data_IF_270726782539
#
_entry.id   IF_270726782539
#
_cell.length_a   1.000
_cell.length_b   1.000
_cell.length_c   1.000
_cell.angle_alpha   90.00
_cell.angle_beta   90.00
_cell.angle_gamma   90.00
#
_symmetry.space_group_name_H-M   'P 1'
#
loop_
_entity.id
_entity.type
_entity.pdbx_description
1 polymer ?
#
# COMPACT_ATOMS: atom_id res chain seq x y z
N UNK A 1 9.97 3.47 8.66
CA UNK A 1 9.41 1.97 8.61
C UNK A 1 9.99 0.76 7.78
N UNK A 2 9.92 -0.07 8.04
CA UNK A 2 10.55 -1.26 7.16
C UNK A 2 9.35 -2.35 6.66
N UNK A 3 9.98 -2.49 5.28
CA UNK A 3 9.04 -3.09 4.68
C UNK A 3 9.61 -4.05 3.85
N UNK A 4 9.09 -5.55 4.25
CA UNK A 4 9.46 -6.53 3.75
C UNK A 4 8.25 -7.82 3.00
N UNK A 5 9.03 -8.60 1.69
CA UNK A 5 7.76 -9.66 1.50
C UNK A 5 8.48 -11.51 2.21
N UNK A 6 7.74 -11.74 2.55
CA UNK A 6 7.82 -12.93 3.15
C UNK A 6 6.69 -14.26 3.45
N UNK A 7 6.90 -14.71 2.49
CA UNK A 7 5.93 -16.29 2.16
C UNK A 7 5.23 -15.06 0.80
N UNK A 8 5.44 -14.53 0.33
CA UNK A 8 4.12 -13.64 -1.09
C UNK A 8 3.22 -13.02 0.13
N UNK A 9 3.78 -12.50 1.50
CA UNK A 9 2.60 -11.33 1.76
C UNK A 9 3.68 -10.38 2.03
N UNK A 10 2.92 -9.04 2.05
CA UNK A 10 3.70 -7.65 2.29
C UNK A 10 3.90 -7.68 3.84
N UNK A 11 4.68 -7.63 4.87
CA UNK A 11 5.45 -7.32 6.28
C UNK A 11 5.71 -5.90 6.37
N UNK A 12 4.83 -5.22 6.56
CA UNK A 12 5.46 -3.41 7.20
C UNK A 12 5.45 -3.64 8.80
N UNK A 13 6.66 -3.16 9.60
CA UNK A 13 6.81 -3.06 10.49
C UNK A 13 6.80 -1.54 10.89
N UNK A 14 6.50 -0.90 11.74
CA UNK A 14 7.03 0.66 12.19
C UNK A 14 7.55 0.37 13.67
N UNK A 15 7.57 1.72 14.78
CA UNK A 15 8.05 1.78 15.84
C UNK A 15 7.27 0.50 16.84
N UNK A 16 5.76 0.98 16.29
CA UNK A 16 4.64 0.08 17.43
C UNK A 16 3.83 -0.92 16.78
N UNK A 17 4.72 -1.14 15.83
CA UNK A 17 3.42 -2.43 15.63
C UNK A 17 3.82 -3.06 14.08
N UNK A 18 3.31 -4.08 13.99
CA UNK A 18 3.50 -4.72 12.50
C UNK A 18 2.44 -5.46 11.72
N UNK A 19 2.06 -4.60 10.61
CA UNK A 19 1.23 -4.65 10.16
C UNK A 19 1.28 -5.62 8.72
N UNK A 20 0.23 -7.08 8.61
CA UNK A 20 0.42 -7.72 7.42
C UNK A 20 -0.40 -7.89 6.52
N UNK A 21 0.28 -7.58 5.37
CA UNK A 21 -0.98 -7.68 4.27
C UNK A 21 -1.06 -9.20 3.56
N UNK A 22 -2.25 -9.86 3.73
CA UNK A 22 -2.37 -10.98 3.49
C UNK A 22 -3.64 -11.19 2.42
N UNK A 23 -3.66 -11.07 1.18
CA UNK A 23 -4.62 -10.69 -0.07
C UNK A 23 -5.15 -9.16 0.38
N UNK A 24 -6.72 -9.59 0.54
CA UNK A 24 -8.07 -8.43 1.08
C UNK A 24 -8.06 -8.25 2.82
N UNK A 25 -7.00 -9.04 3.13
CA UNK A 25 -7.43 -9.26 4.67
C UNK A 25 -5.79 -8.40 5.10
N UNK A 26 -6.35 -7.21 6.13
CA UNK A 26 -5.01 -6.40 7.06
C UNK A 26 -5.14 -6.99 8.43
N UNK A 27 -3.58 -7.55 8.70
CA UNK A 27 -3.98 -7.32 10.67
C UNK A 27 -2.86 -6.55 11.07
N UNK A 28 -2.92 -6.40 11.94
CA UNK A 28 -2.04 -5.42 12.59
C UNK A 28 -1.69 -5.83 14.19
N UNK A 29 -0.49 -5.78 14.57
CA UNK A 29 -0.07 -7.23 15.66
C UNK A 29 -1.04 -8.52 15.32
N UNK A 30 -1.54 -8.33 15.98
CA UNK A 30 -2.14 -10.02 16.09
C UNK A 30 -4.21 -10.01 15.61
N UNK A 31 -4.03 -8.63 16.01
CA UNK A 31 -5.53 -8.09 15.76
C UNK A 31 -6.00 -7.67 14.35
N UNK A 32 -6.87 -8.86 13.76
CA UNK A 32 -7.32 -8.90 12.27
C UNK A 32 -8.85 -7.81 12.27
N UNK A 33 -8.32 -6.49 10.48
CA UNK A 33 -9.47 -5.42 10.54
C UNK A 33 -10.60 -6.65 10.05
N UNK A 34 -11.93 -5.98 10.93
CA UNK A 34 -12.74 -6.63 10.46
C UNK A 34 -13.60 -6.57 9.15
N UNK A 35 -13.00 -5.62 8.27
CA UNK A 35 -13.41 -5.05 6.82
C UNK A 35 -13.47 -3.40 7.04
N UNK A 36 -14.59 -3.02 6.45
CA UNK A 36 -14.59 -1.37 5.98
C UNK A 36 -14.76 -0.57 7.85
N UNK A 37 -14.74 0.28 7.77
CA UNK A 37 -14.73 0.83 8.60
C UNK A 37 -13.73 1.85 9.95
N UNK A 38 -13.61 2.70 10.67
CA UNK A 38 -12.58 3.29 11.20
C UNK A 38 -12.11 2.68 12.63
N UNK A 39 -10.55 2.39 12.69
CA UNK A 39 -10.09 1.39 13.67
C UNK A 39 -9.15 1.95 14.33
N UNK A 40 -8.16 2.01 15.56
CA UNK A 40 -6.81 2.21 16.39
C UNK A 40 -6.52 0.72 16.89
N UNK A 41 -5.76 0.84 16.45
CA UNK A 41 -4.81 -0.84 16.83
C UNK A 41 -3.39 -0.64 17.10
N UNK A 42 -2.88 -0.33 18.29
CA UNK A 42 -1.55 -0.66 18.82
C UNK A 42 -1.12 1.29 18.42
N UNK A 43 -1.57 1.39 18.13
CA UNK A 43 -1.42 2.82 17.82
C UNK A 43 -1.66 3.72 16.71
N UNK A 44 -1.72 2.84 15.30
CA UNK A 44 -2.13 2.78 14.25
C UNK A 44 -3.80 3.22 13.88
N UNK A 45 -3.65 4.12 13.18
CA UNK A 45 -5.74 4.28 12.91
C UNK A 45 -5.72 3.86 11.18
N UNK A 46 -6.48 3.00 11.44
CA UNK A 46 -6.58 2.42 10.00
C UNK A 46 -8.26 2.43 10.09
N UNK A 47 -8.64 2.85 8.30
CA UNK A 47 -9.65 3.63 7.79
C UNK A 47 -10.22 1.98 6.57
N UNK A 48 -11.01 1.14 7.10
CA UNK A 48 -11.21 0.40 6.08
C UNK A 48 -12.29 0.82 4.70
N UNK A 49 -11.88 0.73 3.47
CA UNK A 49 -13.03 0.89 2.37
C UNK A 49 -13.72 -0.09 2.21
N UNK A 50 -15.07 0.84 2.10
CA UNK A 50 -16.33 0.23 1.25
C UNK A 50 -16.03 -0.99 0.02
N UNK A 51 -14.92 -0.69 -0.93
CA UNK A 51 -14.97 -1.54 -2.00
C UNK A 51 -13.17 -2.03 -1.98
N UNK A 52 -12.95 -2.47 -0.83
CA UNK A 52 -12.02 -2.93 -0.29
C UNK A 52 -10.85 -2.17 -0.19
N UNK A 53 -9.87 -2.75 0.40
CA UNK A 53 -8.04 -1.84 0.72
C UNK A 53 -8.34 -1.21 2.13
N UNK A 54 -7.29 -0.55 2.10
CA UNK A 54 -6.98 -0.07 3.88
C UNK A 54 -5.98 1.69 3.77
N UNK A 55 -6.62 2.66 4.02
CA UNK A 55 -5.82 3.48 4.23
C UNK A 55 -5.55 3.38 5.78
N UNK A 56 -4.01 3.50 6.24
CA UNK A 56 -3.34 3.71 7.44
C UNK A 56 -2.87 5.05 7.89
N UNK A 57 -2.61 4.97 9.19
CA UNK A 57 -1.38 6.16 9.79
C UNK A 57 -1.04 5.66 10.77
N UNK A 58 0.46 6.15 11.14
CA UNK A 58 1.11 5.77 12.23
C UNK A 58 1.64 7.79 12.83
N UNK A 59 2.93 7.53 13.29
CA UNK A 59 3.07 8.90 13.98
C UNK A 59 4.09 9.31 12.69
N UNK A 60 4.56 8.47 11.67
CA UNK A 60 5.55 8.89 11.02
C UNK A 60 5.07 9.19 9.52
N UNK A 61 3.88 8.33 9.28
CA UNK A 61 3.48 7.71 8.04
C UNK A 61 2.11 7.51 7.55
N UNK A 62 1.40 8.43 6.29
CA UNK A 62 0.41 7.48 6.05
C UNK A 62 0.43 7.01 4.78
N UNK A 63 -0.32 5.43 4.60
CA UNK A 63 -0.07 4.65 4.14
C UNK A 63 -1.21 3.76 3.52
N UNK A 64 -1.21 3.57 2.39
CA UNK A 64 -2.54 2.64 1.08
C UNK A 64 -2.43 1.51 1.43
N UNK A 65 -3.28 0.55 1.38
CA UNK A 65 -3.18 -0.93 0.71
C UNK A 65 -4.19 -1.17 -0.36
N UNK A 66 -3.95 -0.81 -1.41
CA UNK A 66 -4.93 -1.43 -2.84
C UNK A 66 -5.52 -2.54 -3.29
N UNK A 67 -5.01 -3.41 -2.11
CA UNK A 67 -5.85 -5.07 -2.56
C UNK A 67 -7.06 -5.73 -2.18
N UNK A 68 -7.74 -6.29 -3.42
CA UNK A 68 -9.31 -6.57 -3.66
C UNK A 68 -9.72 -5.34 -3.86
N UNK A 69 -9.60 -3.97 -4.29
CA UNK A 69 -10.29 -3.22 -5.02
C UNK A 69 -10.51 -3.57 -6.47
N UNK A 70 -11.84 -3.42 -7.15
CA UNK A 70 -12.09 -4.14 -8.50
C UNK A 70 -12.43 -2.69 -8.76
N UNK A 71 -12.45 -1.19 -8.30
CA UNK A 71 -13.66 -0.12 -8.86
C UNK A 71 -12.72 0.99 -8.87
N UNK A 72 -12.80 2.19 -9.52
CA UNK A 72 -12.13 3.20 -9.06
C UNK A 72 -12.97 3.71 -8.04
N UNK A 73 -12.07 3.98 -7.09
CA UNK A 73 -12.43 5.22 -5.49
C UNK A 73 -12.81 6.54 -6.08
N UNK A 74 -13.70 6.58 -5.40
CA UNK A 74 -14.46 8.00 -5.82
C UNK A 74 -13.46 9.12 -4.73
N UNK A 75 -12.94 10.24 -5.99
CA UNK A 75 -11.69 10.63 -4.85
C UNK A 75 -12.37 11.48 -3.49
N UNK A 76 -14.06 12.20 -3.43
CA UNK A 76 -14.73 13.00 -2.57
C UNK A 76 -15.01 12.39 -1.32
N UNK A 77 -14.43 10.66 -1.39
CA UNK A 77 -15.08 9.59 -0.50
C UNK A 77 -13.13 9.39 0.12
N UNK A 78 -12.08 10.07 -0.21
CA UNK A 78 -10.58 10.41 0.71
C UNK A 78 -10.59 11.30 0.83
N UNK A 79 -11.17 12.36 0.77
CA UNK A 79 -10.95 13.99 1.49
C UNK A 79 -10.90 14.07 2.96
N UNK A 80 -11.67 13.14 3.56
CA UNK A 80 -11.98 12.62 4.93
C UNK A 80 -11.03 11.87 5.42
N UNK A 81 -9.53 10.92 4.97
CA UNK A 81 -8.93 10.33 5.02
C UNK A 81 -7.31 10.80 5.00
N UNK A 82 -6.76 10.41 5.84
CA UNK A 82 -5.34 10.83 6.06
C UNK A 82 -4.76 10.61 4.84
N UNK A 83 -3.77 11.71 4.62
CA UNK A 83 -3.00 12.00 3.39
C UNK A 83 -2.33 10.57 3.02
N UNK A 84 -1.83 10.18 2.15
CA UNK A 84 -1.39 8.59 1.94
C UNK A 84 0.13 8.97 0.95
N UNK A 85 0.90 8.95 2.16
CA UNK A 85 2.44 9.03 1.41
C UNK A 85 2.89 7.78 1.00
N UNK A 86 2.81 6.89 1.03
CA UNK A 86 3.32 5.47 0.65
C UNK A 86 1.81 4.65 0.38
N UNK A 87 1.68 3.93 -0.58
CA UNK A 87 1.13 3.33 -1.50
C UNK A 87 1.11 1.62 -1.85
N UNK A 88 0.81 0.66 -1.15
CA UNK A 88 0.84 -0.59 -1.42
C UNK A 88 0.25 -1.16 -2.23
N UNK A 89 0.57 -2.07 -3.35
CA UNK A 89 0.03 -2.51 -4.66
C UNK A 89 0.25 -3.64 -4.76
N UNK A 90 -0.48 -4.31 -5.29
CA UNK A 90 -0.19 -6.04 -5.55
C UNK A 90 -0.61 -5.87 -7.27
N UNK A 91 0.35 -6.21 -8.04
CA UNK A 91 0.55 -6.75 -9.48
C UNK A 91 0.29 -7.92 -9.51
N UNK A 92 -0.38 -8.70 -9.28
CA UNK A 92 -0.65 -10.43 -9.42
C UNK A 92 -2.00 -10.79 -10.36
N UNK A 93 -2.81 -9.76 -10.17
CA UNK A 93 -3.92 -9.54 -11.50
C UNK A 93 -4.03 -8.53 -12.26
N UNK A 94 -3.64 -9.08 -13.16
CA UNK A 94 -3.58 -8.28 -14.88
C UNK A 94 -4.92 -7.88 -14.83
N UNK A 95 -6.02 -8.31 -14.60
CA UNK A 95 -7.28 -7.73 -14.91
C UNK A 95 -7.83 -6.76 -14.16
N UNK A 96 -7.15 -6.11 -13.04
CA UNK A 96 -7.35 -4.77 -12.47
C UNK A 96 -6.20 -3.66 -12.72
N UNK A 97 -5.38 -3.82 -13.69
CA UNK A 97 -4.23 -2.73 -14.25
C UNK A 97 -4.86 -1.73 -14.33
N UNK A 98 -5.82 -1.59 -15.20
CA UNK A 98 -6.32 0.33 -15.25
C UNK A 98 -7.27 0.79 -13.99
N UNK A 99 -8.00 -0.15 -12.90
CA UNK A 99 -8.58 0.12 -11.82
C UNK A 99 -7.18 0.53 -11.11
N UNK A 100 -6.30 -0.48 -10.78
CA UNK A 100 -5.29 0.00 -9.94
C UNK A 100 -4.64 1.53 -10.46
N UNK A 101 -3.91 1.60 -11.73
CA UNK A 101 -3.63 2.85 -12.02
C UNK A 101 -4.20 4.18 -11.62
N UNK A 102 -5.60 3.85 -12.21
CA UNK A 102 -6.59 5.34 -11.98
C UNK A 102 -6.40 5.68 -10.14
N UNK A 103 -6.42 4.59 -9.19
CA UNK A 103 -6.48 4.43 -8.12
C UNK A 103 -5.23 5.05 -7.44
N UNK A 104 -4.28 4.65 -7.96
CA UNK A 104 -2.70 5.37 -7.99
C UNK A 104 -2.52 6.85 -8.00
N UNK A 105 -2.85 7.60 -9.01
CA UNK A 105 -3.02 8.77 -9.35
C UNK A 105 -4.56 9.53 -8.59
N UNK A 106 -5.24 8.72 -7.67
CA UNK A 106 -6.50 9.39 -6.97
C UNK A 106 -5.88 10.03 -5.95
N UNK A 107 -5.05 8.47 -5.36
CA UNK A 107 -3.80 8.85 -3.81
C UNK A 107 -3.24 9.86 -4.09
N UNK A 108 -2.11 9.82 -6.00
CA UNK A 108 -1.24 10.77 -5.60
C UNK A 108 -0.08 10.45 -4.41
N UNK A 109 0.11 9.38 -4.52
CA UNK A 109 1.51 8.62 -3.55
C UNK A 109 2.55 9.21 -3.71
N UNK A 110 3.46 9.89 -2.70
CA UNK A 110 5.34 9.94 -2.73
C UNK A 110 5.46 8.95 -3.68
N UNK A 111 5.41 7.68 -2.64
CA UNK A 111 6.06 6.39 -2.70
C UNK A 111 4.93 5.40 -3.19
N UNK A 112 5.33 4.89 -4.13
CA UNK A 112 4.64 3.50 -4.54
C UNK A 112 5.35 2.38 -4.97
N UNK A 113 4.92 1.11 -3.42
CA UNK A 113 5.71 -0.22 -3.26
C UNK A 113 4.79 -1.08 -3.64
N UNK A 114 5.00 -1.44 -5.11
CA UNK A 114 4.71 -2.23 -5.60
C UNK A 114 5.25 -4.01 -5.40
N UNK A 115 4.34 -4.60 -4.90
CA UNK A 115 4.85 -6.22 -5.16
C UNK A 115 4.18 -6.93 -6.04
N UNK A 116 4.10 -8.21 -5.72
CA UNK A 116 3.55 -9.72 -6.75
C UNK A 116 4.11 -10.45 -6.78
N UNK A 117 3.72 -12.01 -7.31
CA UNK A 117 3.95 -12.94 -7.46
C UNK A 117 3.58 -13.48 -9.35
N UNK A 118 4.32 -13.35 -10.22
CA UNK A 118 3.82 -13.27 -11.96
C UNK A 118 5.12 -12.93 -12.51
N UNK A 119 4.35 -13.84 -13.70
CA UNK A 119 5.61 -13.50 -14.53
C UNK A 119 5.39 -12.13 -15.66
N UNK A 120 4.00 -11.39 -15.13
CA UNK A 120 3.63 -10.04 -15.62
C UNK A 120 3.84 -8.84 -15.19
N UNK A 121 4.28 -8.75 -13.54
CA UNK A 121 4.08 -8.41 -12.38
C UNK A 121 5.41 -7.30 -12.81
N UNK A 122 6.58 -7.45 -13.53
CA UNK A 122 7.06 -6.70 -13.80
C UNK A 122 7.16 -5.92 -15.13
N UNK A 123 6.19 -6.24 -15.68
CA UNK A 123 6.05 -5.56 -16.78
C UNK A 123 4.89 -4.53 -16.65
N UNK A 124 3.84 -4.86 -15.60
CA UNK A 124 2.49 -4.04 -15.46
C UNK A 124 3.46 -2.88 -14.42
N UNK A 125 4.12 -3.47 -13.31
CA UNK A 125 5.15 -2.52 -12.99
C UNK A 125 5.86 -1.21 -13.45
N UNK A 126 6.34 -1.89 -14.80
CA UNK A 126 7.19 -0.66 -15.42
C UNK A 126 6.12 0.27 -16.68
N UNK A 127 5.27 0.08 -16.54
CA UNK A 127 4.45 0.73 -17.37
C UNK A 127 3.99 1.96 -16.51
N UNK A 128 3.82 2.31 -15.17
CA UNK A 128 3.90 3.55 -14.34
C UNK A 128 4.87 3.85 -13.90
N UNK A 129 6.04 3.40 -14.56
CA UNK A 129 7.54 4.29 -14.73
C UNK A 129 8.71 3.42 -14.18
N UNK A 130 9.64 4.01 -14.00
CA UNK A 130 10.87 3.42 -13.16
C UNK A 130 10.54 3.04 -12.23
N UNK A 131 10.60 1.74 -12.11
CA UNK A 131 10.93 1.08 -10.55
C UNK A 131 12.34 0.81 -10.30
N UNK A 132 12.93 0.97 -9.00
CA UNK A 132 13.67 0.16 -7.97
C UNK A 132 13.67 -1.21 -7.64
N UNK A 133 14.30 -2.40 -7.80
CA UNK A 133 13.63 -3.55 -7.71
C UNK A 133 14.41 -3.90 -5.92
N UNK A 134 13.85 -3.78 -5.18
CA UNK A 134 14.35 -4.29 -3.77
C UNK A 134 14.64 -5.94 -3.20
N UNK A 135 15.41 -6.69 -2.99
CA UNK A 135 15.22 -8.03 -3.24
C UNK A 135 15.53 -7.69 -1.51
N UNK A 136 14.75 -8.22 -0.55
CA UNK A 136 14.55 -8.63 1.03
C UNK A 136 13.82 -7.38 1.47
N UNK A 137 14.32 -6.46 2.13
CA UNK A 137 14.00 -5.43 3.13
C UNK A 137 14.48 -4.09 2.56
N UNK A 138 13.18 -3.43 2.23
CA UNK A 138 13.13 -2.00 2.30
C UNK A 138 13.12 -0.92 3.46
N UNK A 139 13.53 -0.20 3.84
CA UNK A 139 13.98 0.91 4.92
C UNK A 139 13.75 1.81 4.08
N UNK A 140 12.55 3.13 4.73
CA UNK A 140 12.40 4.13 4.30
C UNK A 140 11.90 4.95 5.96
N UNK A 141 12.63 5.91 5.55
CA UNK A 141 12.14 7.15 6.98
C UNK A 141 11.50 8.28 6.33
N UNK A 142 10.81 9.47 6.81
CA UNK A 142 10.32 10.40 6.64
C UNK A 142 11.28 11.41 5.50
N UNK A 143 12.50 11.65 6.01
CA UNK A 143 13.75 11.76 4.96
C UNK A 143 13.97 11.36 3.55
N UNK A 144 13.30 9.77 3.46
CA UNK A 144 13.48 9.30 2.26
C UNK A 144 12.01 9.84 1.26
N UNK A 145 11.40 10.35 1.42
CA UNK A 145 10.13 11.04 0.78
C UNK A 145 10.74 11.78 -0.40
N UNK A 146 9.89 11.74 -1.68
CA UNK A 146 10.59 12.68 -2.44
C UNK A 146 10.45 13.84 -2.59
N UNK A 147 11.14 14.98 -2.77
CA UNK A 147 10.40 16.68 -2.68
C UNK A 147 8.95 16.83 -3.78
N UNK A 148 9.72 16.03 -5.01
CA UNK A 148 9.14 16.03 -6.10
C UNK A 148 9.06 15.07 -6.97
N UNK A 149 8.14 14.95 -7.67
CA UNK A 149 7.70 13.24 -8.49
C UNK A 149 7.35 12.05 -7.04
N UNK A 150 7.27 11.22 -8.16
CA UNK A 150 6.88 9.51 -7.29
C UNK A 150 8.14 8.61 -7.53
N UNK A 151 8.61 7.70 -6.69
CA UNK A 151 9.46 7.03 -6.14
C UNK A 151 8.78 5.65 -6.44
N UNK A 152 9.10 5.00 -7.10
CA UNK A 152 7.95 3.18 -7.62
C UNK A 152 9.55 2.08 -7.21
N UNK A 153 8.81 1.67 -5.92
CA UNK A 153 9.83 0.22 -5.32
C UNK A 153 9.09 -0.69 -5.67
N UNK A 154 9.59 -2.03 -6.56
CA UNK A 154 9.38 -3.03 -6.79
C UNK A 154 9.96 -4.42 -5.45
N UNK A 155 9.03 -4.79 -4.56
CA UNK A 155 9.65 -5.67 -3.62
C UNK A 155 9.49 -7.12 -4.36
N UNK A 156 10.84 -7.88 -4.30
CA UNK A 156 10.37 -9.50 -5.12
C UNK A 156 10.29 -10.02 -4.14
#
# INVERSE_FOLDING_TARGET
>A
MIIAKKEGKLVVKNKISTIKFIGEVVKINDYKLPGPGEFEVGGVLAYGLSEGGYVLKDDEFGFGYLDGINKVLDEKRLEDLPDVEILFVNFSDDKKMSVTEKNIKIFDPRILVAFGDGGKTVANIAMLGRCETIVGVLKLKKSDLPLEGQKIYFIK
#
